data_IF_353955939798
#
_entry.id   IF_353955939798
#
_cell.length_a   1.000
_cell.length_b   1.000
_cell.length_c   1.000
_cell.angle_alpha   90.00
_cell.angle_beta   90.00
_cell.angle_gamma   90.00
#
_symmetry.space_group_name_H-M   'P 1'
#
loop_
_entity.id
_entity.type
_entity.pdbx_description
1 polymer ?
#
# COMPACT_ATOMS: atom_id res chain seq x y z
N UNK A 1 -2.25 -18.08 -9.79
CA UNK A 1 -1.52 -18.51 -8.64
C UNK A 1 -0.98 -17.30 -7.99
N UNK A 2 -0.19 -17.09 -8.62
CA UNK A 2 0.42 -15.65 -7.32
C UNK A 2 -0.47 -14.55 -7.44
N UNK A 3 -1.22 -13.71 -8.44
CA UNK A 3 -2.05 -12.94 -8.57
C UNK A 3 -2.79 -13.13 -7.10
N UNK A 4 -3.69 -14.49 -6.89
CA UNK A 4 -4.76 -14.46 -5.83
C UNK A 4 -4.20 -14.61 -4.58
N UNK A 5 -2.84 -15.10 -4.28
CA UNK A 5 -2.17 -15.08 -3.06
C UNK A 5 -1.89 -13.62 -2.94
N UNK A 6 -1.58 -12.59 -3.54
CA UNK A 6 -0.84 -11.53 -3.24
C UNK A 6 -2.32 -10.43 -2.83
N UNK A 7 -3.22 -10.84 -3.57
CA UNK A 7 -4.83 -10.40 -2.91
C UNK A 7 -5.34 -10.95 -1.38
N UNK A 8 -5.31 -12.12 -1.26
CA UNK A 8 -5.71 -12.24 -0.12
C UNK A 8 -4.42 -12.60 0.88
N UNK A 9 -3.24 -11.61 0.92
CA UNK A 9 -2.13 -11.47 1.74
C UNK A 9 -2.77 -9.86 2.02
N UNK A 10 -3.40 -9.12 1.05
CA UNK A 10 -3.62 -7.46 1.12
C UNK A 10 -5.03 -7.94 1.55
N UNK A 11 -5.93 -8.84 1.94
CA UNK A 11 -7.06 -8.79 2.82
C UNK A 11 -6.58 -8.98 3.93
N UNK A 12 -5.50 -10.13 4.62
CA UNK A 12 -5.65 -10.65 5.90
C UNK A 12 -4.34 -9.09 6.24
N UNK A 13 -3.57 -8.41 5.66
CA UNK A 13 -2.91 -7.12 6.25
C UNK A 13 -3.98 -5.85 6.29
N UNK A 14 -5.07 -5.91 5.52
CA UNK A 14 -5.73 -4.68 6.18
C UNK A 14 -6.75 -5.59 7.10
N UNK A 15 -7.05 -6.37 7.24
CA UNK A 15 -7.82 -6.96 8.77
C UNK A 15 -7.08 -7.01 9.75
N UNK A 16 -5.97 -6.96 9.69
CA UNK A 16 -4.80 -7.11 10.79
C UNK A 16 -4.86 -6.08 11.53
N UNK A 17 -4.28 -4.91 10.17
CA UNK A 17 -3.95 -3.58 10.84
C UNK A 17 -4.97 -2.75 11.16
N UNK A 18 -6.80 -3.11 10.63
CA UNK A 18 -7.81 -2.46 11.03
C UNK A 18 -7.97 -3.14 12.38
N UNK A 19 -7.95 -4.68 12.85
CA UNK A 19 -8.25 -4.97 13.75
C UNK A 19 -7.04 -4.22 15.27
N UNK A 20 -5.76 -3.93 14.96
CA UNK A 20 -5.01 -3.35 15.72
C UNK A 20 -4.86 -1.91 15.85
N UNK A 21 -5.40 -1.42 14.73
CA UNK A 21 -6.05 0.14 14.91
C UNK A 21 -7.39 0.48 15.68
N UNK A 22 -8.69 -0.94 15.98
CA UNK A 22 -9.63 -0.25 17.16
C UNK A 22 -8.76 -0.42 18.63
N UNK A 23 -8.93 0.87 19.07
CA UNK A 23 -9.35 1.27 20.54
C UNK A 23 -8.19 2.28 20.10
N UNK A 24 -7.44 1.93 19.13
CA UNK A 24 -6.61 3.47 19.08
C UNK A 24 -6.67 5.05 18.90
N UNK A 25 -5.85 5.67 18.98
CA UNK A 25 -6.40 7.09 18.65
C UNK A 25 -6.36 7.54 17.45
N UNK A 26 -6.77 8.47 16.88
CA UNK A 26 -7.01 9.33 15.43
C UNK A 26 -5.51 9.20 14.55
N UNK A 27 -4.41 9.85 15.81
CA UNK A 27 -3.12 9.79 15.68
C UNK A 27 -2.19 8.64 15.11
N UNK A 28 -2.37 7.57 16.37
CA UNK A 28 -2.02 6.04 16.22
C UNK A 28 -2.46 5.44 15.24
N UNK A 29 -3.60 5.54 14.54
CA UNK A 29 -4.01 4.87 13.39
C UNK A 29 -3.48 5.28 11.91
N UNK A 30 -3.31 7.06 11.84
CA UNK A 30 -2.49 7.37 11.08
C UNK A 30 -1.25 6.84 11.00
N UNK A 31 -0.20 6.72 11.85
CA UNK A 31 0.76 6.00 11.71
C UNK A 31 0.78 4.80 11.20
N UNK A 32 -0.05 3.98 11.76
CA UNK A 32 0.05 2.41 11.66
C UNK A 32 0.04 2.29 9.76
N UNK A 33 -1.89 3.09 9.37
CA UNK A 33 -2.00 2.90 8.03
C UNK A 33 -0.77 3.40 7.22
N UNK A 34 0.20 4.78 7.47
CA UNK A 34 0.77 5.46 6.47
C UNK A 34 2.05 3.94 6.96
N UNK A 35 2.66 3.36 7.64
CA UNK A 35 3.56 2.51 7.34
C UNK A 35 3.18 1.24 6.47
N UNK A 36 1.53 0.80 7.29
CA UNK A 36 1.53 -0.32 6.23
C UNK A 36 1.50 0.01 4.75
N UNK A 37 0.65 1.34 4.20
CA UNK A 37 0.73 1.64 2.94
C UNK A 37 2.07 1.81 2.12
N UNK A 38 3.19 1.96 3.15
CA UNK A 38 4.18 2.30 2.62
C UNK A 38 4.99 0.89 2.18
N UNK A 39 5.06 0.30 3.23
CA UNK A 39 5.77 -0.86 3.10
C UNK A 39 5.39 -2.25 2.31
N UNK A 40 3.79 -2.01 2.73
CA UNK A 40 3.35 -2.92 2.51
C UNK A 40 2.36 -2.93 0.74
N UNK A 41 1.09 -2.13 0.97
CA UNK A 41 0.33 -1.80 0.23
C UNK A 41 0.94 -1.48 -1.05
N UNK A 42 2.10 -0.23 -1.36
CA UNK A 42 2.44 0.51 -2.27
C UNK A 42 3.42 -0.57 -2.94
N UNK A 43 4.14 -1.95 -2.89
CA UNK A 43 4.94 -2.86 -3.59
C UNK A 43 3.77 -3.74 -4.29
N UNK A 44 3.25 -4.34 -3.50
CA UNK A 44 2.08 -5.29 -3.27
C UNK A 44 1.23 -4.89 -4.72
N UNK A 45 0.45 -3.24 -4.20
CA UNK A 45 -0.36 -3.06 -5.23
C UNK A 45 -0.05 -2.48 -6.75
N UNK A 46 1.01 -1.97 -6.52
CA UNK A 46 1.92 -1.90 -7.38
C UNK A 46 2.49 -2.66 -8.36
N UNK A 47 2.48 -3.94 -8.03
CA UNK A 47 3.09 -5.14 -8.30
C UNK A 47 1.41 -5.73 -9.19
N UNK A 48 0.46 -5.95 -8.51
CA UNK A 48 -0.40 -6.61 -8.43
C UNK A 48 -1.36 -5.97 -9.92
N UNK A 49 -1.34 -4.35 -10.14
CA UNK A 49 -1.63 -4.04 -11.60
C UNK A 49 -0.67 -3.89 -12.54
N UNK A 50 0.37 -3.65 -12.20
CA UNK A 50 1.84 -3.02 -13.36
C UNK A 50 2.19 -4.67 -13.80
N UNK A 51 2.11 -5.99 -13.15
CA UNK A 51 2.54 -6.87 -14.27
C UNK A 51 1.68 -7.44 -14.95
N UNK A 52 0.38 -7.84 -14.33
CA UNK A 52 -0.53 -7.79 -15.35
C UNK A 52 -0.80 -7.28 -16.29
N UNK A 53 -1.13 -6.34 -16.61
CA UNK A 53 -0.72 -4.99 -17.82
C UNK A 53 0.67 -5.31 -18.52
N UNK A 54 1.61 -5.73 -17.93
CA UNK A 54 3.00 -5.69 -19.09
C UNK A 54 2.65 -6.93 -19.63
N UNK A 55 2.21 -7.86 -19.24
CA UNK A 55 1.78 -9.18 -19.67
C UNK A 55 1.01 -9.12 -20.99
N UNK A 56 -0.15 -8.38 -20.42
CA UNK A 56 -1.43 -8.14 -21.40
C UNK A 56 -0.73 -6.86 -22.72
N UNK A 57 0.21 -6.29 -22.60
CA UNK A 57 1.06 -5.67 -23.43
C UNK A 57 1.86 -6.37 -24.59
N UNK A 58 2.75 -7.70 -23.88
CA UNK A 58 3.38 -8.55 -24.29
C UNK A 58 4.69 -7.76 -24.63
N UNK A 59 5.24 -6.53 -23.44
CA UNK A 59 5.99 -5.83 -22.79
C UNK A 59 6.60 -5.95 -21.44
N UNK A 60 7.84 -5.52 -21.17
CA UNK A 60 8.09 -6.08 -19.43
C UNK A 60 8.32 -4.42 -19.37
N UNK A 61 9.31 -3.45 -20.54
CA UNK A 61 8.92 -2.26 -20.43
C UNK A 61 7.61 -1.73 -19.56
N UNK A 62 6.07 -1.97 -20.55
CA UNK A 62 5.07 -1.64 -20.01
C UNK A 62 4.61 -1.68 -18.27
N UNK A 63 5.28 -2.81 -18.41
CA UNK A 63 5.39 -3.44 -16.96
C UNK A 63 6.28 -2.38 -15.92
N UNK A 64 7.38 -2.49 -16.42
CA UNK A 64 8.32 -1.68 -15.19
C UNK A 64 8.02 -0.17 -15.37
N UNK A 65 7.80 0.36 -16.03
CA UNK A 65 7.65 1.36 -16.62
C UNK A 65 5.96 2.02 -15.80
N UNK A 66 4.87 1.02 -15.53
CA UNK A 66 3.82 1.25 -14.80
C UNK A 66 4.43 1.15 -13.02
N UNK A 67 4.80 0.35 -13.45
CA UNK A 67 5.47 0.08 -11.75
C UNK A 67 5.97 0.85 -10.99
N UNK A 68 6.88 1.85 -11.79
CA UNK A 68 7.56 3.08 -11.47
C UNK A 68 7.21 4.59 -11.19
N UNK A 69 5.70 4.14 -12.08
CA UNK A 69 4.82 5.30 -11.43
C UNK A 69 4.07 4.88 -10.52
N UNK A 70 3.50 3.74 -10.72
CA UNK A 70 2.80 3.42 -9.08
C UNK A 70 2.82 3.42 -8.13
N UNK A 71 4.05 3.05 -8.04
CA UNK A 71 4.80 2.44 -6.61
C UNK A 71 5.14 3.97 -6.06
N UNK A 72 5.89 4.81 -6.74
CA UNK A 72 5.79 6.16 -6.23
C UNK A 72 4.31 7.09 -5.15
N UNK A 73 3.56 6.68 -6.32
CA UNK A 73 2.02 7.66 -6.09
C UNK A 73 1.70 7.09 -4.86
N UNK A 74 1.81 5.66 -4.31
CA UNK A 74 1.21 4.84 -3.29
C UNK A 74 1.85 5.18 -2.56
N UNK A 75 3.36 4.92 -2.12
CA UNK A 75 3.87 5.19 -1.09
C UNK A 75 4.00 6.91 -0.73
N UNK A 76 3.63 7.93 -1.40
CA UNK A 76 4.02 8.88 -1.45
C UNK A 76 2.62 9.57 -0.75
N UNK A 77 1.82 8.73 -0.53
CA UNK A 77 0.01 8.28 -0.08
C UNK A 77 0.16 7.96 1.13
N UNK A 78 0.83 7.23 1.14
CA UNK A 78 1.47 6.45 2.96
C UNK A 78 2.40 7.52 3.73
N UNK A 79 3.18 7.80 2.94
CA UNK A 79 4.00 8.96 3.60
C UNK A 79 3.38 10.46 4.41
N UNK A 80 2.45 10.47 3.30
CA UNK A 80 1.59 11.77 3.75
C UNK A 80 0.59 11.58 4.73
N UNK A 81 0.47 10.10 5.05
CA UNK A 81 -0.67 9.48 5.69
C UNK A 81 0.08 9.60 7.27
N UNK A 82 1.16 8.87 7.39
CA UNK A 82 2.27 8.74 8.64
C UNK A 82 2.33 10.20 9.08
N UNK A 83 3.33 11.10 8.32
CA UNK A 83 3.16 12.58 8.31
C UNK A 83 2.11 13.70 9.21
N UNK A 84 0.92 12.97 8.52
CA UNK A 84 -0.19 13.58 9.35
C UNK A 84 -0.56 12.92 10.77
N UNK A 85 -0.18 11.75 10.76
CA UNK A 85 -0.11 11.08 12.15
C UNK A 85 1.04 11.21 13.24
N UNK A 86 2.31 11.64 12.80
CA UNK A 86 3.20 11.83 13.12
C UNK A 86 2.96 13.74 13.80
N UNK A 87 2.49 14.58 13.38
CA UNK A 87 2.28 15.93 13.59
C UNK A 87 0.66 16.04 13.95
N UNK A 88 0.01 15.01 13.96
CA UNK A 88 -1.35 15.41 14.66
C UNK A 88 -0.77 15.35 16.76
N UNK A 89 -1.31 16.45 17.33
CA UNK A 89 -1.40 17.15 18.25
C UNK A 89 -2.07 16.10 19.14
N UNK A 90 -2.18 15.79 19.92
CA UNK A 90 -2.88 14.57 21.16
C UNK A 90 -4.03 15.81 21.31
N UNK A 91 -5.21 15.70 20.66
CA UNK A 91 -6.75 16.99 21.41
C UNK A 91 -7.16 15.86 22.04
#
# INVERSE_FOLDING_TARGET
MAIGMVIVTLLLVMSIVFMIGLGKSKKTKCIIWGITIMIVIAPLLSWLIAIPYGISEGDGFAAVGLLIILFPILFLSGLVTLLIGIFKKNL
#
